data_IF_124800165710
#
_entry.id   IF_124800165710
#
_cell.length_a   1.000
_cell.length_b   1.000
_cell.length_c   1.000
_cell.angle_alpha   90.00
_cell.angle_beta   90.00
_cell.angle_gamma   90.00
#
_symmetry.space_group_name_H-M   'P 1'
#
loop_
_entity.id
_entity.type
_entity.pdbx_description
1 polymer ?
#
# COMPACT_ATOMS: atom_id res chain seq x y z
N UNK A 1 0.44 0.51 37.90
CA UNK A 1 0.15 1.86 38.90
C UNK A 1 1.18 1.75 40.45
N UNK A 2 2.48 1.58 39.98
CA UNK A 2 3.26 1.78 41.31
C UNK A 2 3.57 3.13 41.73
N UNK A 3 2.96 3.34 43.41
CA UNK A 3 2.81 4.70 43.91
C UNK A 3 4.04 4.97 44.35
N UNK A 4 5.19 5.79 43.94
CA UNK A 4 6.24 5.98 44.59
C UNK A 4 6.28 7.51 45.65
N UNK A 5 7.22 7.58 46.45
CA UNK A 5 7.22 9.04 47.53
C UNK A 5 6.88 10.26 46.39
N UNK A 6 6.14 10.70 46.54
CA UNK A 6 6.11 12.20 45.92
C UNK A 6 4.96 12.04 44.55
N UNK A 7 4.46 10.87 44.27
CA UNK A 7 3.56 11.02 43.19
C UNK A 7 1.93 10.82 43.51
N UNK A 8 0.97 11.84 43.50
CA UNK A 8 0.02 11.99 44.02
C UNK A 8 -1.25 10.80 43.11
N UNK A 9 -0.44 10.39 41.40
CA UNK A 9 -1.56 9.38 41.03
C UNK A 9 -0.51 9.04 39.90
N UNK A 10 -1.43 8.19 39.30
CA UNK A 10 -0.67 7.64 37.85
C UNK A 10 -1.48 8.37 36.65
N UNK A 11 -0.87 8.24 35.47
CA UNK A 11 -1.05 9.03 34.27
C UNK A 11 -1.83 8.03 32.98
N UNK A 12 -3.03 8.41 33.25
CA UNK A 12 -3.98 7.16 32.04
C UNK A 12 -3.90 8.09 30.55
N UNK A 13 -3.29 7.60 29.77
CA UNK A 13 -2.92 8.02 28.26
C UNK A 13 -3.75 7.36 27.47
N UNK A 14 -4.76 7.70 27.38
CA UNK A 14 -6.06 7.20 25.92
C UNK A 14 -5.68 7.73 24.63
N UNK A 15 -5.14 7.02 23.90
CA UNK A 15 -5.09 7.48 22.37
C UNK A 15 -6.10 6.85 21.18
N UNK A 16 -7.34 6.26 22.55
CA UNK A 16 -8.57 5.62 21.39
C UNK A 16 -9.77 6.17 21.68
N UNK A 17 -10.14 7.12 22.57
CA UNK A 17 -11.31 7.83 23.11
C UNK A 17 -12.39 7.01 24.01
N UNK A 18 -11.65 5.58 24.61
CA UNK A 18 -12.29 5.09 25.50
C UNK A 18 -12.09 5.84 26.68
N UNK A 19 -11.58 6.75 26.85
CA UNK A 19 -11.52 7.64 28.32
C UNK A 19 -12.53 8.21 28.62
N UNK A 20 -13.30 8.69 27.59
CA UNK A 20 -14.54 9.43 27.96
C UNK A 20 -15.60 8.53 28.34
N UNK A 21 -15.72 7.17 28.33
CA UNK A 21 -16.95 6.04 28.47
C UNK A 21 -16.27 5.80 29.94
N UNK A 22 -15.12 5.55 30.05
CA UNK A 22 -14.17 5.20 31.18
C UNK A 22 -14.13 5.81 32.32
N UNK A 23 -14.09 7.61 32.13
CA UNK A 23 -14.65 8.23 33.00
C UNK A 23 -15.62 8.83 33.68
N UNK A 24 -16.35 8.18 32.34
CA UNK A 24 -18.08 8.76 33.12
C UNK A 24 -18.71 7.35 33.93
N UNK A 25 -18.16 6.10 33.47
CA UNK A 25 -18.15 4.95 34.41
C UNK A 25 -17.43 4.83 35.75
N UNK A 26 -16.06 5.45 35.49
CA UNK A 26 -15.25 5.57 37.07
C UNK A 26 -16.04 6.95 37.93
N UNK A 27 -16.42 7.85 36.96
CA UNK A 27 -17.30 9.18 38.13
C UNK A 27 -18.70 8.36 38.40
N UNK A 28 -19.14 7.77 37.84
CA UNK A 28 -20.41 7.55 38.26
C UNK A 28 -20.39 6.18 39.50
N UNK A 29 -19.49 5.43 39.55
CA UNK A 29 -18.56 4.58 40.80
C UNK A 29 -18.11 5.38 41.73
N UNK A 30 -17.43 6.50 41.91
CA UNK A 30 -16.91 7.42 42.67
C UNK A 30 -17.83 7.78 43.37
N UNK A 31 -19.05 8.46 42.93
CA UNK A 31 -20.31 9.22 43.80
C UNK A 31 -20.81 8.20 44.50
N UNK A 32 -21.01 6.78 44.07
CA UNK A 32 -21.64 5.87 44.99
C UNK A 32 -20.83 5.21 46.08
N UNK A 33 -19.45 5.16 46.30
CA UNK A 33 -18.76 4.22 46.49
C UNK A 33 -17.63 4.83 47.41
N UNK A 34 -17.19 6.08 47.36
CA UNK A 34 -16.13 6.78 48.23
C UNK A 34 -15.73 5.83 49.74
N UNK A 35 -16.75 4.80 49.78
CA UNK A 35 -16.17 3.49 51.28
C UNK A 35 -15.97 2.53 50.98
N UNK A 36 -15.96 2.09 49.88
CA UNK A 36 -15.72 0.68 49.64
C UNK A 36 -14.38 0.53 48.14
N UNK A 37 -13.08 0.37 48.70
CA UNK A 37 -12.37 0.17 47.71
C UNK A 37 -12.76 -1.12 46.80
N UNK A 38 -13.65 -0.71 45.59
CA UNK A 38 -13.86 -1.83 44.58
C UNK A 38 -13.11 -0.94 42.93
N UNK A 39 -12.30 -1.60 42.75
CA UNK A 39 -11.71 -1.42 41.39
C UNK A 39 -13.35 -1.23 40.28
N UNK A 40 -13.93 -0.62 39.87
CA UNK A 40 -15.04 -0.59 38.87
C UNK A 40 -14.38 -1.56 37.79
N UNK A 41 -15.47 -2.54 37.42
CA UNK A 41 -14.87 -3.97 36.42
C UNK A 41 -14.71 -3.25 35.35
N UNK A 42 -13.59 -2.76 35.20
CA UNK A 42 -13.03 -2.35 33.71
C UNK A 42 -13.10 -3.24 32.45
N UNK A 43 -12.74 -4.55 33.07
CA UNK A 43 -13.06 -5.82 32.33
C UNK A 43 -14.28 -5.92 32.02
N UNK A 44 -15.31 -5.67 32.44
CA UNK A 44 -16.88 -5.42 32.22
C UNK A 44 -17.28 -4.64 30.74
N UNK A 45 -16.76 -3.27 31.61
CA UNK A 45 -17.38 -2.31 30.57
C UNK A 45 -16.48 -2.45 29.60
N UNK A 46 -15.14 -2.77 29.31
CA UNK A 46 -14.69 -3.04 27.88
C UNK A 46 -15.55 -4.32 27.05
N UNK A 47 -16.03 -5.14 28.04
CA UNK A 47 -16.55 -6.64 27.67
C UNK A 47 -17.49 -6.36 26.15
N UNK A 48 -18.49 -4.62 27.07
CA UNK A 48 -19.77 -4.64 26.52
C UNK A 48 -19.29 -4.00 25.60
N UNK A 49 -18.15 -2.91 25.10
CA UNK A 49 -17.53 -2.28 24.46
C UNK A 49 -17.13 -3.09 22.97
N UNK A 50 -16.39 -4.44 23.73
CA UNK A 50 -16.34 -4.95 22.76
C UNK A 50 -16.98 -6.00 21.71
N UNK A 51 -17.74 -6.27 22.63
CA UNK A 51 -18.99 -6.70 21.81
C UNK A 51 -19.95 -5.84 20.73
N UNK A 52 -20.20 -4.33 21.63
CA UNK A 52 -20.15 -3.57 20.11
C UNK A 52 -19.46 -3.64 19.02
N UNK A 53 -18.37 -3.37 19.02
CA UNK A 53 -17.22 -3.38 18.14
C UNK A 53 -17.25 -4.51 17.22
N UNK A 54 -17.21 -5.51 17.67
CA UNK A 54 -17.51 -6.47 16.94
C UNK A 54 -18.91 -7.42 16.21
N UNK A 55 -19.61 -6.41 16.60
CA UNK A 55 -21.35 -6.57 15.64
C UNK A 55 -21.05 -5.60 14.61
N UNK A 56 -20.53 -4.30 14.65
CA UNK A 56 -20.57 -3.56 13.89
C UNK A 56 -19.03 -4.29 12.51
N UNK A 57 -18.14 -4.75 13.28
CA UNK A 57 -16.90 -5.36 12.40
C UNK A 57 -17.93 -6.44 11.75
N UNK A 58 -19.04 -7.29 12.23
CA UNK A 58 -19.30 -8.28 11.85
C UNK A 58 -20.74 -7.58 10.50
N UNK A 59 -21.19 -6.49 10.71
CA UNK A 59 -21.90 -5.50 9.25
C UNK A 59 -21.11 -5.32 8.86
N UNK A 60 -19.74 -4.81 8.53
CA UNK A 60 -18.98 -4.64 7.30
C UNK A 60 -18.70 -5.96 6.55
N UNK A 61 -18.45 -6.83 7.29
CA UNK A 61 -18.24 -7.96 6.71
C UNK A 61 -19.94 -8.94 6.07
N UNK A 62 -20.49 -8.20 6.19
CA UNK A 62 -21.92 -8.97 5.63
C UNK A 62 -22.08 -9.54 4.42
N UNK A 63 -22.04 -10.59 3.65
CA UNK A 63 -22.22 -10.78 2.45
C UNK A 63 -20.46 -11.66 2.37
N UNK A 64 -19.50 -11.65 3.11
CA UNK A 64 -18.46 -12.87 2.96
C UNK A 64 -18.33 -13.83 3.98
N UNK A 65 -18.31 -15.27 3.99
CA UNK A 65 -18.60 -16.19 4.68
C UNK A 65 -16.81 -16.40 5.07
N UNK A 66 -16.82 -16.13 6.41
CA UNK A 66 -15.57 -16.08 7.02
C UNK A 66 -15.32 -17.47 7.96
N UNK A 67 -16.87 -17.97 8.50
CA UNK A 67 -17.00 -19.42 9.22
C UNK A 67 -15.85 -20.48 9.28
N UNK A 68 -15.54 -20.81 8.02
CA UNK A 68 -13.90 -21.42 8.34
C UNK A 68 -12.58 -21.42 8.67
N UNK A 69 -12.97 -19.83 8.97
CA UNK A 69 -11.60 -19.38 9.85
C UNK A 69 -11.48 -20.14 11.38
N UNK A 70 -12.52 -20.38 11.77
CA UNK A 70 -13.20 -21.01 13.02
C UNK A 70 -12.24 -22.50 13.29
N UNK A 71 -12.11 -22.89 12.36
CA UNK A 71 -11.37 -24.59 11.94
C UNK A 71 -10.36 -24.18 12.35
N UNK A 72 -9.63 -25.69 12.72
CA UNK A 72 -8.14 -25.76 13.52
C UNK A 72 -6.99 -26.04 11.96
N UNK A 73 -7.74 -25.97 10.85
CA UNK A 73 -6.60 -26.27 9.75
C UNK A 73 -6.17 -24.79 9.38
N UNK A 74 -5.04 -24.58 9.86
CA UNK A 74 -4.25 -23.52 9.26
C UNK A 74 -4.23 -22.85 7.50
N UNK A 75 -4.27 -23.99 6.68
CA UNK A 75 -4.83 -23.81 5.58
C UNK A 75 -5.97 -22.98 4.88
N UNK A 76 -6.85 -23.56 5.47
CA UNK A 76 -8.46 -23.00 5.25
C UNK A 76 -8.27 -21.65 6.13
N UNK A 77 -7.60 -21.57 7.39
CA UNK A 77 -7.46 -20.25 8.14
C UNK A 77 -7.41 -19.19 6.73
N UNK A 78 -5.71 -19.50 5.98
CA UNK A 78 -4.85 -18.38 4.98
C UNK A 78 -5.89 -18.00 4.31
N UNK A 79 -6.42 -19.23 3.48
CA UNK A 79 -7.45 -19.27 2.60
C UNK A 79 -8.87 -18.46 2.80
N UNK A 80 -9.62 -18.47 3.87
CA UNK A 80 -10.67 -17.47 4.22
C UNK A 80 -10.43 -15.92 4.34
N UNK A 81 -9.05 -16.15 5.17
CA UNK A 81 -8.95 -14.46 5.25
C UNK A 81 -8.37 -13.98 4.27
N UNK A 82 -7.77 -14.96 2.46
CA UNK A 82 -7.50 -14.44 1.55
C UNK A 82 -8.75 -13.96 0.98
N UNK A 83 -10.20 -15.11 1.21
CA UNK A 83 -10.88 -14.50 0.48
C UNK A 83 -11.80 -13.11 1.27
N UNK A 84 -11.98 -13.48 2.33
CA UNK A 84 -12.18 -11.74 3.20
C UNK A 84 -11.26 -10.71 2.51
N UNK A 85 -10.13 -10.51 2.14
CA UNK A 85 -9.26 -9.58 1.90
C UNK A 85 -9.73 -8.91 0.51
N UNK A 86 -10.20 -10.46 -0.42
CA UNK A 86 -10.23 -10.24 -1.54
C UNK A 86 -11.64 -9.70 -2.32
N UNK A 87 -12.72 -9.70 -0.89
CA UNK A 87 -13.49 -9.04 -0.80
C UNK A 87 -14.22 -7.80 -0.53
N UNK A 88 -12.91 -7.42 0.79
CA UNK A 88 -12.75 -6.15 1.20
C UNK A 88 -12.17 -5.48 0.40
N UNK A 89 -11.55 -5.66 -0.68
CA UNK A 89 -10.58 -4.86 -1.85
C UNK A 89 -11.77 -4.73 -2.67
N UNK A 90 -12.72 -4.92 -3.09
CA UNK A 90 -13.39 -4.62 -4.00
C UNK A 90 -13.73 -2.86 -4.07
N UNK A 91 -14.04 -2.45 -5.20
CA UNK A 91 -14.38 -1.11 -5.22
C UNK A 91 -15.71 -0.51 -4.74
N UNK A 92 -16.65 -1.25 -4.27
CA UNK A 92 -17.82 -0.67 -3.88
C UNK A 92 -17.91 -1.23 -2.53
N UNK A 93 -17.07 -1.69 -2.05
CA UNK A 93 -16.50 -2.11 -0.93
C UNK A 93 -15.50 -0.92 0.31
N UNK A 94 -15.32 0.32 -0.58
CA UNK A 94 -14.51 0.97 0.12
C UNK A 94 -15.03 2.08 1.48
N UNK A 95 -16.18 2.36 1.35
CA UNK A 95 -16.90 2.60 2.83
C UNK A 95 -16.72 1.90 3.80
N UNK A 96 -17.13 0.28 3.57
CA UNK A 96 -17.03 -0.44 4.50
C UNK A 96 -16.06 -0.86 5.17
N UNK A 97 -14.78 -0.59 3.88
CA UNK A 97 -13.28 -0.87 4.77
C UNK A 97 -12.64 -0.07 5.24
N UNK A 98 -12.55 1.47 5.14
CA UNK A 98 -12.70 2.10 6.27
C UNK A 98 -13.64 1.85 7.85
N UNK A 99 -14.56 1.49 7.84
CA UNK A 99 -15.49 1.54 8.70
C UNK A 99 -14.52 0.28 9.49
N UNK A 100 -14.11 -0.94 8.57
CA UNK A 100 -13.77 -1.95 9.12
C UNK A 100 -12.40 -1.88 9.97
N UNK A 101 -11.73 -0.66 9.59
CA UNK A 101 -10.10 -0.83 9.90
C UNK A 101 -10.40 0.26 10.73
N UNK A 102 -11.23 1.25 11.44
CA UNK A 102 -11.63 1.75 12.09
C UNK A 102 -11.69 1.15 13.55
N UNK A 103 -12.95 0.57 13.11
CA UNK A 103 -13.82 -0.30 14.28
C UNK A 103 -12.91 -1.62 14.94
N UNK A 104 -12.12 -2.12 13.76
CA UNK A 104 -11.41 -3.12 14.14
C UNK A 104 -10.27 -2.99 15.30
N UNK A 105 -9.46 -1.72 14.84
CA UNK A 105 -8.58 -0.87 15.76
C UNK A 105 -9.24 -0.95 17.03
N UNK A 106 -10.72 -0.08 17.20
CA UNK A 106 -11.23 -0.20 18.38
C UNK A 106 -11.13 -1.60 19.12
N UNK A 107 -11.68 -2.02 18.23
CA UNK A 107 -12.19 -3.86 19.15
C UNK A 107 -10.83 -4.83 19.39
N UNK A 108 -9.62 -4.22 19.17
CA UNK A 108 -8.04 -4.68 19.52
C UNK A 108 -8.24 -3.86 20.97
N UNK A 109 -8.77 -2.63 20.67
CA UNK A 109 -7.91 -2.39 22.08
C UNK A 109 -8.81 -2.45 23.38
N UNK A 110 -10.22 -2.89 23.16
CA UNK A 110 -11.29 -3.34 24.03
C UNK A 110 -10.86 -4.91 24.32
N UNK A 111 -10.57 -5.57 23.66
CA UNK A 111 -9.94 -6.99 23.84
C UNK A 111 -8.71 -6.74 24.73
N UNK A 112 -7.97 -6.37 24.92
CA UNK A 112 -6.50 -5.82 25.70
C UNK A 112 -6.87 -5.81 27.06
N UNK A 113 -8.43 -5.13 27.57
CA UNK A 113 -8.53 -4.63 28.81
C UNK A 113 -9.78 -5.89 29.41
N UNK A 114 -10.50 -7.09 28.33
CA UNK A 114 -11.42 -7.71 28.74
C UNK A 114 -10.87 -8.98 28.68
N UNK A 115 -9.37 -9.21 28.23
CA UNK A 115 -8.87 -10.77 27.16
C UNK A 115 -9.11 -11.58 28.62
N UNK A 116 -9.65 -11.76 29.78
CA UNK A 116 -9.30 -12.69 30.66
C UNK A 116 -11.15 -13.51 30.41
N UNK A 117 -11.94 -12.17 29.88
CA UNK A 117 -13.03 -12.72 29.77
C UNK A 117 -13.77 -12.74 28.97
N UNK A 118 -13.18 -12.89 27.73
CA UNK A 118 -13.32 -13.76 26.51
C UNK A 118 -13.03 -15.25 26.46
N UNK A 119 -14.07 -16.00 25.82
CA UNK A 119 -14.28 -17.05 25.25
C UNK A 119 -13.27 -17.54 24.38
N UNK A 120 -13.39 -19.07 23.76
CA UNK A 120 -12.51 -19.30 22.88
C UNK A 120 -12.45 -18.76 20.98
N UNK A 121 -14.04 -18.64 20.99
CA UNK A 121 -14.19 -18.61 19.80
C UNK A 121 -14.07 -16.71 19.61
N UNK A 122 -14.97 -15.97 20.77
CA UNK A 122 -14.40 -14.10 20.45
C UNK A 122 -13.19 -14.01 20.04
N UNK A 123 -12.03 -14.62 21.00
CA UNK A 123 -10.19 -14.62 20.70
C UNK A 123 -9.88 -15.31 19.11
N UNK A 124 -10.38 -16.18 18.38
CA UNK A 124 -10.48 -16.11 17.56
C UNK A 124 -10.78 -15.32 16.42
N UNK A 125 -11.83 -14.89 16.77
CA UNK A 125 -12.78 -13.87 16.33
C UNK A 125 -12.03 -12.59 15.59
N UNK A 126 -11.79 -12.22 17.05
CA UNK A 126 -11.20 -10.97 16.88
C UNK A 126 -9.82 -10.95 16.63
N UNK A 127 -8.90 -12.29 16.55
CA UNK A 127 -7.80 -12.39 15.46
C UNK A 127 -8.10 -12.41 14.10
N UNK A 128 -8.72 -12.83 14.00
CA UNK A 128 -9.52 -12.97 12.26
C UNK A 128 -9.36 -11.34 11.49
N UNK A 129 -10.83 -10.37 12.57
CA UNK A 129 -11.01 -9.30 12.42
C UNK A 129 -9.23 -8.40 12.41
N UNK A 130 -8.41 -8.33 13.33
CA UNK A 130 -7.13 -7.66 13.16
C UNK A 130 -6.40 -7.97 12.41
N UNK A 131 -6.14 -9.40 12.09
CA UNK A 131 -5.06 -9.68 10.81
C UNK A 131 -5.92 -9.72 9.37
N UNK A 132 -7.28 -9.45 9.61
CA UNK A 132 -7.88 -8.75 8.08
C UNK A 132 -7.62 -6.97 7.54
N UNK A 133 -8.00 -6.78 8.88
CA UNK A 133 -7.59 -5.21 9.49
C UNK A 133 -5.90 -4.80 8.70
N UNK A 134 -5.31 -5.41 9.26
CA UNK A 134 -3.76 -5.04 8.86
C UNK A 134 -3.38 -5.73 7.29
N UNK A 135 -4.00 -6.58 6.37
CA UNK A 135 -4.16 -6.63 5.33
C UNK A 135 -4.75 -6.13 4.52
N UNK A 136 -5.76 -5.38 4.83
CA UNK A 136 -6.45 -4.29 4.04
C UNK A 136 -5.57 -2.92 4.29
N UNK A 137 -5.45 -2.53 5.30
CA UNK A 137 -4.14 -1.72 5.51
C UNK A 137 -2.90 -1.80 4.86
N UNK A 138 -2.62 -2.64 4.20
CA UNK A 138 -1.05 -2.80 3.33
C UNK A 138 -1.45 -2.86 2.06
N UNK A 139 -2.55 -3.54 1.96
CA UNK A 139 -3.07 -3.33 0.41
C UNK A 139 -3.33 -1.89 0.12
N UNK A 140 -4.13 -1.04 0.62
CA UNK A 140 -4.75 0.41 0.44
C UNK A 140 -3.65 1.48 0.91
N UNK A 141 -3.18 1.62 1.98
CA UNK A 141 -2.24 2.82 2.10
C UNK A 141 -0.71 2.50 1.29
N UNK A 142 -0.80 3.26 0.37
CA UNK A 142 0.55 3.67 -0.50
C UNK A 142 1.49 4.41 0.14
N UNK A 143 2.08 3.98 1.63
CA UNK A 143 3.23 5.38 2.02
C UNK A 143 4.51 3.97 1.41
N UNK A 144 5.38 4.72 0.88
CA UNK A 144 6.54 4.92 0.58
C UNK A 144 7.27 3.63 0.86
N UNK A 145 6.74 2.87 1.52
CA UNK A 145 7.83 1.41 1.89
C UNK A 145 7.11 -0.25 0.63
N UNK A 146 8.48 -0.09 -0.24
CA UNK A 146 8.19 -1.36 -0.70
C UNK A 146 7.85 -2.37 -0.06
N UNK A 147 6.17 -2.98 -0.40
CA UNK A 147 5.82 -4.44 0.31
C UNK A 147 6.01 -5.33 -0.15
N UNK A 148 6.94 -5.94 0.03
CA UNK A 148 7.69 -7.09 -0.85
C UNK A 148 6.85 -8.28 -0.52
N UNK A 149 6.71 -9.49 -1.21
CA UNK A 149 5.61 -10.29 -1.53
C UNK A 149 6.18 -11.17 -0.07
N UNK A 150 7.35 -11.09 0.27
CA UNK A 150 7.86 -12.07 1.61
C UNK A 150 7.60 -11.41 2.46
N UNK A 151 7.36 -9.96 2.68
CA UNK A 151 6.96 -8.97 3.78
C UNK A 151 5.65 -9.74 4.73
N UNK A 152 4.78 -9.47 2.68
CA UNK A 152 3.29 -9.74 3.22
C UNK A 152 3.14 -11.16 3.69
N UNK A 153 3.79 -12.69 2.97
CA UNK A 153 4.07 -13.46 3.64
C UNK A 153 4.92 -13.56 5.24
N UNK A 154 5.45 -13.21 5.54
CA UNK A 154 6.33 -13.37 7.07
C UNK A 154 5.07 -12.63 7.98
N UNK A 155 4.09 -11.66 7.82
CA UNK A 155 3.79 -11.24 8.37
C UNK A 155 2.43 -11.83 8.73
N UNK A 156 1.62 -11.99 7.74
CA UNK A 156 0.57 -13.56 7.23
C UNK A 156 1.11 -14.60 8.30
N UNK A 157 1.93 -14.86 8.31
CA UNK A 157 2.65 -15.78 8.72
C UNK A 157 2.47 -15.57 10.43
N UNK A 158 3.66 -14.64 11.04
CA UNK A 158 3.75 -13.99 12.02
C UNK A 158 2.38 -13.89 13.25
N UNK A 159 1.22 -13.27 12.38
CA UNK A 159 -0.91 -13.10 12.56
C UNK A 159 -1.37 -14.61 12.93
N UNK A 160 -0.45 -15.37 12.05
CA UNK A 160 -1.11 -17.02 12.03
C UNK A 160 -0.51 -17.66 13.18
N UNK A 161 0.89 -17.55 13.35
CA UNK A 161 1.62 -17.79 14.70
C UNK A 161 0.89 -17.14 16.03
N UNK A 162 0.77 -16.11 16.18
CA UNK A 162 0.38 -15.41 17.46
C UNK A 162 -0.64 -15.74 17.72
N UNK A 163 -1.83 -16.45 16.43
CA UNK A 163 -3.38 -16.35 16.99
C UNK A 163 -3.02 -18.13 16.82
N UNK A 164 -2.30 -18.93 16.32
CA UNK A 164 -2.45 -20.37 16.44
C UNK A 164 -1.27 -20.92 16.93
N UNK A 165 -0.68 -21.86 17.91
CA UNK A 165 0.01 -22.65 17.88
C UNK A 165 0.23 -23.56 17.10
N UNK A 166 0.52 -23.85 15.95
CA UNK A 166 1.03 -25.35 15.08
C UNK A 166 1.40 -25.09 13.96
N UNK A 167 2.67 -25.81 13.42
CA UNK A 167 3.50 -26.15 12.68
C UNK A 167 2.56 -26.29 10.86
N UNK A 168 2.64 -25.01 10.59
CA UNK A 168 2.35 -25.06 8.76
C UNK A 168 2.12 -23.72 8.13
N UNK A 169 2.76 -23.68 7.59
CA UNK A 169 3.17 -22.12 6.92
C UNK A 169 2.21 -22.44 5.30
N UNK A 170 1.27 -21.92 5.02
CA UNK A 170 0.61 -21.92 3.81
C UNK A 170 1.21 -20.64 3.06
N UNK A 171 2.14 -20.48 2.35
CA UNK A 171 2.91 -19.27 1.82
C UNK A 171 1.63 -19.44 0.25
N UNK A 172 0.86 -17.77 0.90
CA UNK A 172 -0.25 -17.13 -0.29
C UNK A 172 0.73 -17.45 -1.74
N UNK A 173 1.96 -17.28 -1.97
CA UNK A 173 2.89 -17.19 -3.05
C UNK A 173 3.85 -18.59 -3.13
N UNK A 174 3.22 -19.37 -3.29
CA UNK A 174 4.46 -20.29 -3.18
C UNK A 174 5.55 -20.07 -3.68
N UNK A 175 6.93 -21.11 -2.92
CA UNK A 175 8.16 -20.86 -3.64
C UNK A 175 8.90 -19.90 -4.82
N UNK A 176 9.01 -19.12 -4.55
CA UNK A 176 10.19 -18.33 -5.07
C UNK A 176 11.13 -17.45 -4.59
N UNK A 177 12.41 -18.14 -4.20
CA UNK A 177 13.90 -18.09 -3.87
C UNK A 177 14.46 -16.60 -4.26
N UNK A 178 13.72 -16.08 -5.50
CA UNK A 178 14.61 -14.76 -6.25
C UNK A 178 14.00 -13.82 -6.06
N UNK A 179 14.71 -12.53 -6.12
CA UNK A 179 14.14 -11.18 -6.67
C UNK A 179 13.61 -10.97 -7.34
N UNK A 180 12.26 -11.37 -7.63
CA UNK A 180 11.92 -10.74 -9.16
C UNK A 180 12.39 -9.17 -9.22
N UNK A 181 12.28 -9.28 -10.60
CA UNK A 181 12.06 -7.88 -11.25
C UNK A 181 10.68 -7.52 -10.95
N UNK A 182 10.58 -6.89 -10.69
CA UNK A 182 8.88 -6.19 -10.31
C UNK A 182 7.99 -6.57 -11.97
N UNK A 183 8.93 -6.56 -12.95
CA UNK A 183 8.02 -6.40 -14.29
C UNK A 183 8.44 -7.78 -14.95
N UNK A 184 8.96 -9.23 -14.45
CA UNK A 184 9.24 -10.21 -15.05
C UNK A 184 8.40 -11.13 -15.55
N UNK A 185 8.51 -11.82 -16.57
CA UNK A 185 7.19 -12.55 -17.41
C UNK A 185 7.05 -13.15 -16.59
N UNK A 186 7.30 -13.72 -15.65
CA UNK A 186 6.88 -15.38 -14.51
C UNK A 186 5.42 -14.70 -13.88
N UNK A 187 6.28 -13.17 -13.04
CA UNK A 187 5.54 -12.65 -12.14
C UNK A 187 3.69 -12.05 -12.56
N UNK A 188 4.14 -11.32 -14.13
CA UNK A 188 2.89 -11.16 -15.01
C UNK A 188 2.56 -11.94 -14.86
N UNK A 189 2.64 -13.46 -15.10
CA UNK A 189 1.82 -14.46 -15.76
C UNK A 189 1.04 -15.39 -14.11
N UNK A 190 2.04 -14.87 -13.26
CA UNK A 190 1.18 -14.81 -12.08
C UNK A 190 0.11 -14.54 -11.04
N UNK A 191 0.24 -13.04 -11.90
CA UNK A 191 -0.87 -12.28 -11.48
C UNK A 191 -2.00 -12.43 -12.26
N UNK A 192 -1.85 -12.56 -13.56
CA UNK A 192 -2.88 -13.52 -14.26
C UNK A 192 -3.29 -14.01 -14.03
N UNK A 193 -2.91 -15.44 -13.15
CA UNK A 193 -3.56 -16.62 -12.97
C UNK A 193 -4.09 -16.56 -11.60
N UNK A 194 -3.69 -15.71 -10.86
CA UNK A 194 -4.52 -15.39 -9.29
C UNK A 194 -5.94 -15.57 -9.36
N UNK A 195 -6.47 -15.76 -8.52
CA UNK A 195 -7.49 -16.25 -8.40
C UNK A 195 -8.91 -14.86 -7.65
N UNK A 196 -7.67 -14.35 -6.96
CA UNK A 196 -7.98 -13.03 -6.05
C UNK A 196 -7.81 -12.05 -6.95
N UNK A 197 -9.21 -11.76 -8.21
CA UNK A 197 -8.56 -10.56 -8.80
C UNK A 197 -8.46 -9.41 -8.30
N UNK A 198 -9.16 -9.09 -7.19
CA UNK A 198 -9.06 -7.73 -6.42
C UNK A 198 -7.66 -7.42 -6.11
N UNK A 199 -7.31 -8.56 -5.10
CA UNK A 199 -5.84 -9.02 -4.73
C UNK A 199 -4.83 -8.31 -5.60
N UNK A 200 -4.84 -9.33 -6.85
CA UNK A 200 -3.97 -9.10 -7.96
C UNK A 200 -4.06 -7.63 -8.77
N UNK A 201 -5.15 -7.00 -8.62
CA UNK A 201 -5.51 -5.86 -8.75
C UNK A 201 -4.92 -4.45 -7.85
N UNK A 202 -4.84 -4.67 -7.05
CA UNK A 202 -4.68 -3.74 -6.13
C UNK A 202 -2.73 -3.46 -6.00
N UNK A 203 -2.44 -4.94 -5.89
CA UNK A 203 -1.10 -5.73 -6.08
C UNK A 203 -0.25 -4.53 -7.22
N UNK A 204 -0.78 -5.19 -8.60
CA UNK A 204 -0.42 -4.15 -9.57
C UNK A 204 -0.53 -2.99 -9.60
N UNK A 205 -1.69 -2.07 -9.10
CA UNK A 205 -1.73 -0.70 -9.00
C UNK A 205 -0.88 0.09 -8.09
N UNK A 206 -0.20 -0.87 -7.12
CA UNK A 206 0.54 -0.44 -6.23
C UNK A 206 1.81 -0.64 -6.35
N UNK A 207 2.13 -1.78 -7.37
CA UNK A 207 3.70 -1.22 -7.88
C UNK A 207 4.00 -0.89 -9.48
N UNK A 208 2.94 -0.17 -10.25
CA UNK A 208 2.99 0.58 -10.91
C UNK A 208 2.92 1.71 -10.40
N UNK A 209 2.28 2.21 -9.04
CA UNK A 209 1.85 3.83 -8.56
C UNK A 209 3.63 4.18 -7.62
N UNK A 210 4.34 2.92 -7.17
CA UNK A 210 5.48 3.09 -6.97
C UNK A 210 6.76 3.05 -8.24
N UNK A 211 6.51 2.39 -9.00
CA UNK A 211 7.48 2.62 -10.62
C UNK A 211 7.13 3.92 -11.32
N UNK A 212 6.33 4.43 -11.22
CA UNK A 212 5.80 5.84 -11.87
C UNK A 212 6.32 6.68 -11.06
N UNK A 213 6.39 6.53 -9.30
CA UNK A 213 6.62 7.52 -8.82
C UNK A 213 8.23 7.54 -8.51
N UNK A 214 8.90 6.33 -8.48
CA UNK A 214 10.47 6.20 -9.04
C UNK A 214 10.45 7.00 -10.42
N UNK A 215 9.93 6.73 -11.60
CA UNK A 215 10.26 7.41 -12.74
C UNK A 215 9.65 9.14 -12.76
N UNK A 216 9.43 9.63 -11.89
CA UNK A 216 8.70 11.35 -11.83
C UNK A 216 10.34 11.83 -11.48
N UNK A 217 11.35 10.59 -10.18
CA UNK A 217 12.72 11.59 -10.08
C UNK A 217 13.56 11.22 -11.54
N UNK A 218 13.45 10.35 -12.44
CA UNK A 218 14.47 10.29 -13.04
C UNK A 218 13.87 10.16 -14.61
N UNK A 219 12.79 9.93 -15.06
CA UNK A 219 12.33 10.49 -16.36
C UNK A 219 10.82 11.10 -16.04
N UNK A 220 10.38 12.64 -16.33
CA UNK A 220 9.49 13.14 -15.93
C UNK A 220 8.69 12.90 -16.87
N UNK A 221 9.22 12.21 -18.28
CA UNK A 221 8.13 12.26 -19.56
C UNK A 221 7.46 11.09 -19.64
N UNK A 222 8.38 10.28 -19.21
CA UNK A 222 7.83 8.51 -18.88
C UNK A 222 6.54 8.73 -17.74
N UNK A 223 6.83 9.42 -16.62
CA UNK A 223 6.42 9.13 -15.33
C UNK A 223 5.38 10.33 -15.64
N UNK A 224 4.81 11.02 -16.24
CA UNK A 224 3.64 11.71 -16.52
C UNK A 224 2.64 10.88 -17.59
N UNK A 225 3.18 10.03 -18.76
CA UNK A 225 2.65 9.30 -19.54
C UNK A 225 1.99 8.23 -18.72
N UNK A 226 2.83 7.28 -18.13
CA UNK A 226 2.63 6.19 -17.38
C UNK A 226 1.29 7.00 -15.78
N UNK A 227 1.61 7.63 -15.72
CA UNK A 227 0.33 8.10 -14.48
C UNK A 227 -0.89 8.61 -14.44
N UNK A 228 -0.50 9.31 -16.43
CA UNK A 228 -2.12 9.55 -17.12
C UNK A 228 -2.51 8.52 -17.45
N UNK A 229 -2.00 7.42 -18.40
CA UNK A 229 -2.30 5.91 -18.68
C UNK A 229 -3.35 5.21 -17.11
N UNK A 230 -2.00 4.84 -16.14
CA UNK A 230 -2.71 4.45 -15.05
C UNK A 230 -4.14 4.80 -14.28
N UNK A 231 -3.77 6.09 -13.87
CA UNK A 231 -5.33 7.16 -13.50
C UNK A 231 -6.42 6.54 -14.51
N UNK A 232 -6.44 6.78 -15.90
CA UNK A 232 -7.55 6.42 -16.97
C UNK A 232 -7.71 5.06 -16.51
N UNK A 233 -7.15 3.98 -16.40
CA UNK A 233 -7.47 2.35 -16.58
C UNK A 233 -8.16 2.76 -15.19
N UNK A 234 -7.78 2.93 -13.87
CA UNK A 234 -8.74 2.58 -13.03
C UNK A 234 -9.87 3.75 -12.77
N UNK A 235 -9.92 4.76 -13.35
CA UNK A 235 -10.97 5.97 -13.15
C UNK A 235 -12.35 5.10 -14.11
N UNK A 236 -11.68 4.04 -15.48
CA UNK A 236 -12.87 3.19 -15.75
C UNK A 236 -13.36 2.19 -15.75
N UNK A 237 -12.13 1.31 -14.69
CA UNK A 237 -12.70 0.74 -13.45
C UNK A 237 -13.98 1.07 -12.36
N UNK A 238 -12.92 1.80 -11.94
CA UNK A 238 -13.79 2.53 -10.90
C UNK A 238 -15.53 3.25 -11.41
N UNK A 239 -15.40 3.83 -12.71
CA UNK A 239 -17.03 3.98 -12.94
C UNK A 239 -17.56 2.51 -13.54
N UNK A 240 -17.23 1.15 -13.61
CA UNK A 240 -17.85 -0.02 -14.66
C UNK A 240 -18.00 -0.36 -15.55
N UNK A 241 -16.57 0.41 -16.31
CA UNK A 241 -16.75 0.00 -17.51
C UNK A 241 -15.93 -0.34 -17.98
N UNK A 242 -15.23 -1.43 -17.40
CA UNK A 242 -14.39 -2.12 -16.85
C UNK A 242 -14.35 -3.68 -16.44
N UNK A 243 -14.07 -4.52 -15.94
CA UNK A 243 -14.24 -5.88 -16.00
C UNK A 243 -13.13 -6.79 -15.03
N UNK A 244 -12.53 -6.74 -13.69
CA UNK A 244 -11.27 -6.68 -13.06
C UNK A 244 -10.46 -7.55 -14.20
N UNK A 245 -10.72 -8.59 -14.82
CA UNK A 245 -9.73 -8.81 -15.99
C UNK A 245 -9.19 -8.09 -17.09
N UNK A 246 -9.97 -7.18 -17.50
CA UNK A 246 -9.98 -6.08 -18.77
C UNK A 246 -9.02 -4.80 -17.69
N UNK A 247 -9.01 -4.45 -16.53
CA UNK A 247 -8.09 -3.66 -15.88
C UNK A 247 -6.98 -4.23 -15.92
N UNK A 248 -6.93 -5.59 -15.09
CA UNK A 248 -5.53 -6.43 -14.62
C UNK A 248 -4.97 -6.66 -16.27
N UNK A 249 -5.27 -6.83 -17.52
CA UNK A 249 -4.98 -6.69 -18.41
C UNK A 249 -4.28 -5.16 -18.73
N UNK A 250 -4.90 -4.53 -19.29
CA UNK A 250 -4.37 -3.12 -19.21
C UNK A 250 -3.08 -2.53 -18.47
N UNK A 251 -3.37 -3.20 -16.96
CA UNK A 251 -2.15 -2.40 -15.98
C UNK A 251 -0.29 -3.54 -16.32
N UNK A 252 -1.53 -4.85 -16.99
CA UNK A 252 0.17 -5.85 -17.28
C UNK A 252 0.38 -5.48 -18.38
N UNK A 253 -0.37 -4.94 -19.46
CA UNK A 253 0.18 -3.96 -20.23
C UNK A 253 0.92 -2.83 -20.93
N UNK A 254 0.49 -2.48 -19.67
CA UNK A 254 1.47 -0.99 -18.96
C UNK A 254 2.67 -1.66 -18.56
N UNK A 255 2.75 -2.38 -17.60
CA UNK A 255 4.27 -2.74 -17.05
C UNK A 255 5.07 -3.41 -18.10
N UNK A 256 4.35 -3.89 -19.25
CA UNK A 256 5.65 -4.31 -20.72
C UNK A 256 6.27 -3.31 -20.97
N UNK A 257 5.36 -2.41 -21.05
CA UNK A 257 5.86 -1.14 -21.87
C UNK A 257 6.40 -0.31 -21.08
N UNK A 258 6.53 -0.32 -20.17
CA UNK A 258 7.29 0.56 -19.07
C UNK A 258 9.37 -0.51 -19.19
N UNK A 259 8.79 -2.08 -19.20
CA UNK A 259 9.98 -2.70 -19.54
C UNK A 259 10.90 -2.39 -20.33
N UNK A 260 9.59 -2.07 -22.09
CA UNK A 260 10.04 -2.30 -23.36
C UNK A 260 11.35 -0.91 -23.00
N UNK A 261 10.31 0.14 -22.54
CA UNK A 261 11.49 1.68 -22.64
C UNK A 261 12.66 1.32 -22.05
N UNK A 262 12.33 1.11 -20.65
CA UNK A 262 14.00 0.81 -20.18
C UNK A 262 14.93 -0.04 -20.82
N UNK A 263 14.45 -1.27 -21.44
CA UNK A 263 15.54 -1.98 -22.53
C UNK A 263 15.67 -1.36 -23.88
N UNK A 264 14.58 -0.48 -24.36
CA UNK A 264 15.25 0.13 -25.27
C UNK A 264 16.41 1.06 -25.19
N UNK A 265 16.31 1.95 -23.68
CA UNK A 265 17.41 2.54 -23.10
C UNK A 265 18.83 2.07 -23.20
N UNK A 266 18.82 0.94 -23.04
CA UNK A 266 19.87 0.32 -22.31
C UNK A 266 20.54 -0.29 -23.81
N UNK A 267 19.62 -0.55 -24.81
CA UNK A 267 20.00 -0.75 -26.62
C UNK A 267 20.78 0.30 -27.16
N UNK A 268 20.15 1.41 -26.89
CA UNK A 268 20.90 2.51 -27.35
C UNK A 268 22.30 3.13 -26.54
N UNK A 269 22.90 2.45 -25.71
CA UNK A 269 23.64 2.77 -24.51
C UNK A 269 23.15 3.73 -23.60
N UNK A 270 22.21 4.85 -23.60
CA UNK A 270 22.53 5.78 -22.52
C UNK A 270 21.57 5.64 -21.62
N UNK A 271 22.32 6.56 -20.34
CA UNK A 271 22.32 6.47 -18.83
C UNK A 271 21.12 6.31 -19.07
N UNK A 272 20.39 6.78 -17.20
CA UNK A 272 19.02 7.03 -17.12
C UNK A 272 18.87 8.44 -17.10
N UNK A 273 19.46 9.46 -16.76
CA UNK A 273 19.59 10.54 -17.37
C UNK A 273 19.61 11.02 -19.01
N UNK A 274 20.36 10.19 -19.37
CA UNK A 274 20.29 10.67 -21.18
C UNK A 274 18.97 10.00 -21.64
N UNK A 275 18.52 8.88 -21.06
CA UNK A 275 17.29 8.49 -21.64
C UNK A 275 16.12 9.22 -21.78
N UNK A 276 16.12 10.08 -19.98
CA UNK A 276 15.22 11.31 -20.22
C UNK A 276 15.55 12.12 -21.30
N UNK A 277 16.12 12.41 -21.34
CA UNK A 277 16.67 13.94 -22.43
C UNK A 277 16.29 13.10 -23.69
N UNK A 278 16.19 12.42 -23.97
CA UNK A 278 16.17 11.59 -25.33
C UNK A 278 14.57 11.36 -25.74
N UNK A 279 13.96 11.13 -24.39
CA UNK A 279 12.60 11.09 -24.20
C UNK A 279 11.60 12.39 -24.31
N UNK A 280 12.24 13.27 -23.65
CA UNK A 280 11.93 14.41 -24.07
C UNK A 280 12.40 15.30 -25.17
N UNK A 281 12.88 15.01 -26.24
CA UNK A 281 13.59 15.69 -27.29
C UNK A 281 12.70 15.02 -28.11
N UNK A 282 12.71 13.49 -28.01
CA UNK A 282 11.62 13.16 -29.10
C UNK A 282 10.21 12.85 -29.03
N UNK A 283 9.30 13.32 -28.53
CA UNK A 283 8.24 13.43 -27.89
C UNK A 283 7.51 14.20 -28.75
N UNK A 284 8.03 15.48 -29.33
CA UNK A 284 7.67 16.42 -29.90
C UNK A 284 7.75 15.28 -31.73
N UNK A 285 6.44 15.45 -31.93
CA UNK A 285 6.97 14.32 -33.48
C UNK A 285 7.04 15.61 -34.46
N UNK A 286 7.15 16.89 -34.36
CA UNK A 286 8.00 17.82 -35.41
C UNK A 286 9.38 17.63 -34.85
N UNK A 287 9.71 17.41 -34.11
CA UNK A 287 11.19 17.55 -34.00
C UNK A 287 11.43 16.35 -34.22
N UNK A 288 10.70 15.02 -34.04
CA UNK A 288 11.43 13.35 -34.30
C UNK A 288 11.42 13.58 -35.92
N UNK A 289 10.57 14.23 -36.71
CA UNK A 289 10.47 14.13 -38.22
C UNK A 289 11.98 14.96 -38.85
N UNK A 290 12.81 15.26 -37.60
CA UNK A 290 13.99 16.46 -38.12
C UNK A 290 15.72 15.81 -38.41
N UNK A 291 15.33 14.60 -37.14
CA UNK A 291 16.34 14.14 -37.09
C UNK A 291 16.37 12.70 -37.03
N UNK A 292 17.48 11.81 -37.54
CA UNK A 292 17.64 10.30 -37.25
C UNK A 292 17.75 10.02 -35.95
N UNK A 293 17.60 8.83 -35.44
CA UNK A 293 17.74 8.08 -34.41
C UNK A 293 19.15 8.07 -33.71
N UNK A 294 20.41 7.80 -34.74
CA UNK A 294 21.87 8.14 -34.22
C UNK A 294 22.02 9.57 -34.32
N UNK A 295 21.36 10.55 -34.69
CA UNK A 295 21.77 12.28 -33.99
C UNK A 295 20.88 12.22 -32.91
N UNK A 296 19.88 11.67 -32.42
CA UNK A 296 19.21 12.04 -31.11
C UNK A 296 20.04 11.27 -30.09
N UNK A 297 20.93 10.13 -30.59
CA UNK A 297 21.63 9.92 -29.42
C UNK A 297 22.59 10.65 -29.33
N UNK A 298 23.59 11.00 -30.23
CA UNK A 298 24.58 11.72 -30.05
C UNK A 298 24.15 13.23 -29.20
N UNK A 299 23.36 13.91 -29.92
CA UNK A 299 22.48 15.16 -29.53
C UNK A 299 22.24 15.14 -27.64
N UNK A 300 21.27 13.63 -27.49
CA UNK A 300 20.76 13.65 -25.92
C UNK A 300 22.93 13.29 -25.15
N UNK A 301 23.73 12.83 -25.43
CA UNK A 301 24.55 12.38 -24.98
C UNK A 301 25.57 13.94 -24.88
N UNK A 302 25.68 14.36 -25.62
CA UNK A 302 26.55 16.11 -25.96
C UNK A 302 25.59 16.76 -24.97
N UNK A 303 24.33 16.99 -25.12
CA UNK A 303 23.09 17.81 -24.22
C UNK A 303 23.44 17.36 -22.52
N UNK A 304 23.19 16.61 -21.94
CA UNK A 304 23.80 16.01 -20.83
C UNK A 304 24.99 16.34 -20.08
N UNK A 305 26.05 15.93 -21.16
CA UNK A 305 27.42 16.23 -21.22
C UNK A 305 27.60 17.79 -20.65
N UNK A 306 26.94 18.52 -21.49
CA UNK A 306 27.09 19.82 -21.42
C UNK A 306 26.54 20.70 -20.28
N UNK A 307 25.23 19.93 -20.39
CA UNK A 307 24.53 20.39 -18.72
C UNK A 307 25.11 19.92 -17.60
N UNK A 308 25.52 18.83 -17.42
CA UNK A 308 26.37 18.48 -16.27
C UNK A 308 27.33 19.24 -16.03
N UNK A 309 28.60 19.59 -16.51
CA UNK A 309 29.87 20.28 -16.78
C UNK A 309 29.18 21.87 -16.29
N UNK A 310 27.88 22.47 -16.67
CA UNK A 310 27.76 23.62 -16.42
C UNK A 310 26.59 24.04 -15.33
N UNK A 311 26.22 23.10 -14.96
CA UNK A 311 25.19 22.73 -13.05
C UNK A 311 25.50 23.53 -12.55
N UNK A 312 25.19 24.67 -12.07
CA UNK A 312 26.00 25.08 -10.95
C UNK A 312 24.61 24.55 -9.39
N UNK A 313 24.99 24.64 -8.30
CA UNK A 313 24.45 24.10 -7.58
C UNK A 313 22.90 24.74 -7.16
N UNK A 314 22.65 26.20 -7.37
CA UNK A 314 21.84 27.10 -7.21
C UNK A 314 20.66 27.01 -8.77
N UNK A 315 21.11 26.28 -9.70
CA UNK A 315 20.34 26.50 -10.68
C UNK A 315 19.26 26.50 -11.25
N UNK A 316 18.36 25.77 -10.40
CA UNK A 316 16.39 25.64 -9.78
C UNK A 316 16.28 26.88 -9.76
N UNK A 317 17.02 27.76 -8.91
CA UNK A 317 16.45 29.12 -7.76
C UNK A 317 16.92 30.49 -9.00
N UNK A 318 18.15 29.77 -9.54
CA UNK A 318 18.46 31.59 -9.89
C UNK A 318 18.26 31.46 -11.63
N UNK A 319 17.57 32.29 -12.20
CA UNK A 319 17.02 32.81 -13.52
C UNK A 319 18.01 32.78 -14.64
N UNK A 320 18.94 33.69 -13.66
CA UNK A 320 20.61 33.70 -14.86
C UNK A 320 20.39 32.46 -15.10
N UNK A 321 20.79 31.44 -14.04
CA UNK A 321 21.36 29.98 -14.43
C UNK A 321 20.65 29.41 -15.43
N UNK A 322 19.33 29.11 -15.59
CA UNK A 322 17.87 28.71 -16.15
C UNK A 322 18.33 29.37 -17.45
N UNK A 323 18.36 31.14 -17.67
CA UNK A 323 18.37 31.32 -19.38
C UNK A 323 19.75 30.98 -19.57
N UNK A 324 21.13 30.56 -18.71
CA UNK A 324 22.24 30.69 -19.84
C UNK A 324 22.36 28.84 -19.82
N UNK A 325 21.34 27.84 -19.29
CA UNK A 325 21.23 26.57 -19.91
C UNK A 325 20.22 26.25 -20.97
N UNK A 326 18.92 27.21 -21.04
CA UNK A 326 18.54 27.30 -22.60
C UNK A 326 19.16 27.81 -23.66
N UNK A 327 19.65 28.83 -23.25
CA UNK A 327 20.72 29.16 -24.05
C UNK A 327 21.86 28.47 -25.12
N UNK A 328 22.52 27.73 -24.35
CA UNK A 328 23.15 26.30 -24.25
C UNK A 328 22.34 25.19 -25.37
N UNK A 329 21.56 24.59 -24.81
CA UNK A 329 20.52 23.79 -25.26
C UNK A 329 19.96 24.70 -26.96
N UNK A 330 19.39 25.60 -26.83
CA UNK A 330 19.39 26.41 -28.24
C UNK A 330 20.64 26.63 -29.36
N UNK A 331 21.94 26.36 -28.86
CA UNK A 331 22.84 26.17 -29.56
C UNK A 331 23.35 24.99 -29.87
N UNK A 332 23.03 24.15 -29.29
CA UNK A 332 23.18 23.13 -29.47
C UNK A 332 22.01 22.05 -30.34
N UNK A 333 20.99 22.41 -30.52
CA UNK A 333 19.33 22.13 -31.33
C UNK A 333 19.99 22.44 -32.36
N UNK A 334 20.86 23.97 -32.27
CA UNK A 334 20.92 24.37 -33.68
C UNK A 334 22.23 23.78 -34.60
N UNK A 335 22.92 23.11 -33.84
CA UNK A 335 24.49 22.36 -34.17
C UNK A 335 24.00 21.25 -35.37
N UNK A 336 23.13 20.43 -34.99
CA UNK A 336 22.80 18.93 -34.69
C UNK A 336 21.75 19.12 -36.40
N UNK A 337 21.10 20.52 -36.52
CA UNK A 337 19.92 21.00 -37.82
C UNK A 337 20.63 21.44 -39.13
#
# INVERSE_FOLDING_TARGET
NRVFPGKEGGLIIDYIGIAQALKQAMNDYTKRDQKRFGNPDIAKTALVKFHEEMAICRDQLHGCDYTPFFEEDNALKAQTLTKALNYMLAPQMEPKRKHLVEHAALLHNAQTLCRSLLDKHDKVEVAFMDALRVMVMRFTQTTGAKITRKEINQRINELLKQSIKSDGVVNLFADTKQEFSLFDEHFMEEIRKMKEKNIALELLKSLLKDKVTTLKRTNVVQSELFSSMLTESLNRYIKGLLTNEEVIKELLEMAKNIRKEEEEGNKLGLSVEEKAFYDALTRPEMVRRCYTDEQFVALTKELTEVLRRNRSIDWRHKESARAQMRVMIKRLLKKYK
#
